data_IF_560745334892
#
_entry.id   IF_560745334892
#
_cell.length_a   1.000
_cell.length_b   1.000
_cell.length_c   1.000
_cell.angle_alpha   90.00
_cell.angle_beta   90.00
_cell.angle_gamma   90.00
#
_symmetry.space_group_name_H-M   'P 1'
#
loop_
_entity.id
_entity.type
_entity.pdbx_description
1 polymer ?
#
# COMPACT_ATOMS: atom_id res chain seq x y z
N UNK A 1 -9.10 18.94 12.77
CA UNK A 1 -10.18 18.81 14.37
C UNK A 1 -10.24 17.73 14.89
N UNK A 2 -10.01 17.05 15.79
CA UNK A 2 -10.12 15.66 16.56
C UNK A 2 -12.03 15.65 16.81
N UNK A 3 -12.71 14.84 16.58
CA UNK A 3 -13.95 14.95 16.72
C UNK A 3 -14.42 13.98 18.56
N UNK A 4 -15.08 14.62 19.25
CA UNK A 4 -15.03 13.99 20.52
C UNK A 4 -15.24 12.19 19.95
N UNK A 5 -15.00 11.20 20.62
CA UNK A 5 -15.15 10.02 20.58
C UNK A 5 -15.98 9.41 21.58
N UNK A 6 -17.17 8.43 20.81
CA UNK A 6 -18.13 7.53 21.86
C UNK A 6 -17.30 6.25 22.25
N UNK A 7 -17.04 6.82 23.07
CA UNK A 7 -15.51 5.96 23.67
C UNK A 7 -16.80 3.96 24.34
N UNK A 8 -17.48 4.18 24.38
CA UNK A 8 -18.50 3.20 24.79
C UNK A 8 -18.71 2.10 23.18
N UNK A 9 -19.00 2.98 22.10
CA UNK A 9 -18.87 2.63 20.96
C UNK A 9 -17.39 2.27 20.27
N UNK A 10 -16.49 2.84 20.55
CA UNK A 10 -15.40 2.56 19.93
C UNK A 10 -14.96 1.29 20.78
N UNK A 11 -14.91 1.00 21.71
CA UNK A 11 -14.58 0.09 22.75
C UNK A 11 -15.33 -1.17 22.62
N UNK A 12 -16.38 -1.59 21.74
CA UNK A 12 -17.48 -2.29 21.61
C UNK A 12 -16.74 -3.95 21.46
N UNK A 13 -16.79 -4.68 21.99
CA UNK A 13 -16.40 -6.12 22.00
C UNK A 13 -14.63 -5.89 22.32
N UNK A 14 -14.40 -5.02 23.19
CA UNK A 14 -12.61 -5.11 23.63
C UNK A 14 -13.08 -5.41 25.29
N UNK A 15 -11.81 -6.19 25.76
CA UNK A 15 -11.72 -6.50 27.01
C UNK A 15 -11.78 -5.35 27.91
N UNK A 16 -12.46 -5.38 29.03
CA UNK A 16 -12.66 -4.24 29.77
C UNK A 16 -11.03 -3.90 30.47
N UNK A 17 -10.28 -4.69 30.55
CA UNK A 17 -9.13 -4.74 31.88
C UNK A 17 -7.35 -4.33 30.34
N UNK A 18 -8.25 -4.41 29.13
CA UNK A 18 -7.28 -4.08 28.23
C UNK A 18 -7.21 -2.93 27.44
N UNK A 19 -8.86 -2.43 27.46
CA UNK A 19 -9.13 -0.74 27.30
C UNK A 19 -8.98 0.31 28.38
N UNK A 20 -8.79 -0.52 29.42
CA UNK A 20 -8.28 0.24 30.65
C UNK A 20 -6.71 0.90 30.44
N UNK A 21 -6.02 0.15 29.62
CA UNK A 21 -4.62 0.76 29.66
C UNK A 21 -4.13 2.02 28.95
N UNK A 22 -5.45 2.16 28.04
CA UNK A 22 -5.57 3.23 27.49
C UNK A 22 -6.50 4.38 27.72
N UNK A 23 -6.16 5.90 27.97
CA UNK A 23 -6.65 6.70 27.81
C UNK A 23 -6.62 8.18 27.44
N UNK A 24 -7.64 9.29 27.30
CA UNK A 24 -7.36 10.34 26.76
C UNK A 24 -7.56 9.91 24.83
N UNK A 25 -8.48 9.22 24.53
CA UNK A 25 -8.98 9.07 23.25
C UNK A 25 -9.77 10.09 22.57
N UNK A 26 -8.86 10.48 21.22
CA UNK A 26 -9.40 11.65 20.19
C UNK A 26 -9.41 11.07 19.21
N UNK A 27 -9.96 11.46 18.40
CA UNK A 27 -10.45 10.27 16.65
C UNK A 27 -8.93 10.92 15.95
N UNK A 28 -8.27 10.55 15.51
CA UNK A 28 -7.26 10.66 14.69
C UNK A 28 -7.26 10.23 12.97
N UNK A 29 -8.28 9.61 12.98
CA UNK A 29 -8.50 9.06 11.42
C UNK A 29 -10.05 8.36 11.58
N UNK A 30 -10.66 8.23 9.78
CA UNK A 30 -11.63 7.63 10.00
C UNK A 30 -11.74 7.31 8.68
N UNK A 31 -11.53 5.19 8.54
CA UNK A 31 -12.27 4.95 7.26
C UNK A 31 -13.22 4.10 6.98
N UNK A 32 -13.60 3.71 6.01
CA UNK A 32 -14.86 3.22 5.91
C UNK A 32 -15.12 1.95 7.00
N UNK A 33 -14.25 1.14 6.96
CA UNK A 33 -14.63 -0.15 8.18
C UNK A 33 -14.03 -0.32 9.17
N UNK A 34 -12.78 1.24 9.28
CA UNK A 34 -11.94 1.76 10.72
C UNK A 34 -11.87 3.26 11.15
N UNK A 35 -11.65 2.91 12.61
CA UNK A 35 -11.64 4.31 13.09
C UNK A 35 -10.56 4.11 13.89
N UNK A 36 -9.59 4.71 13.90
CA UNK A 36 -7.71 5.41 14.04
C UNK A 36 -8.22 6.36 15.51
N UNK A 37 -7.85 6.00 16.54
CA UNK A 37 -8.20 6.90 17.72
C UNK A 37 -6.65 6.96 18.52
N UNK A 38 -6.14 8.61 18.37
CA UNK A 38 -5.33 8.99 19.17
C UNK A 38 -5.31 8.56 20.86
N UNK A 39 -4.26 7.49 21.34
CA UNK A 39 -4.81 7.42 22.89
C UNK A 39 -3.97 7.50 24.05
N UNK A 40 -3.36 8.06 25.18
CA UNK A 40 -2.30 7.85 25.65
C UNK A 40 -1.94 6.10 26.25
N UNK A 41 -1.13 5.69 26.54
CA UNK A 41 -0.89 4.17 26.98
C UNK A 41 -0.29 4.53 28.70
N UNK A 42 -1.17 4.20 29.59
CA UNK A 42 -1.07 4.51 30.91
C UNK A 42 -0.18 3.97 31.60
N UNK A 43 0.48 2.59 31.44
CA UNK A 43 1.26 2.64 31.49
C UNK A 43 2.89 2.97 31.35
N UNK A 44 3.26 3.71 30.23
CA UNK A 44 4.40 4.30 29.72
C UNK A 44 4.49 5.63 29.62
N UNK A 45 2.86 6.38 29.52
CA UNK A 45 2.22 7.88 29.38
C UNK A 45 2.71 8.15 27.91
N UNK A 46 3.09 7.05 27.05
CA UNK A 46 3.44 7.48 25.35
C UNK A 46 2.34 7.62 24.51
N UNK A 47 2.28 8.42 23.95
CA UNK A 47 1.34 8.91 22.45
C UNK A 47 0.97 7.32 22.18
N UNK A 48 0.13 6.67 21.73
CA UNK A 48 -0.11 5.42 20.46
C UNK A 48 -1.37 5.95 19.84
N UNK A 49 -1.34 5.36 18.44
CA UNK A 49 -2.29 5.14 18.06
C UNK A 49 -3.85 3.60 18.03
N UNK A 50 -4.43 3.71 18.12
CA UNK A 50 -5.20 2.44 18.33
C UNK A 50 -6.72 2.32 17.13
N UNK A 51 -6.39 1.41 16.25
CA UNK A 51 -7.04 1.61 15.03
C UNK A 51 -7.51 0.12 15.48
N UNK A 52 -9.58 0.38 15.51
CA UNK A 52 -10.38 -0.10 15.27
C UNK A 52 -10.80 -0.74 14.28
N UNK A 53 -11.02 -1.73 13.78
CA UNK A 53 -11.20 -2.80 12.52
C UNK A 53 -12.92 -3.61 12.69
N UNK A 54 -13.62 -2.95 12.37
CA UNK A 54 -15.10 -3.63 12.63
C UNK A 54 -15.41 -4.40 11.81
N UNK A 55 -16.46 -5.35 11.89
CA UNK A 55 -16.84 -6.57 11.41
C UNK A 55 -15.54 -7.21 10.61
N UNK A 56 -14.94 -7.76 11.06
CA UNK A 56 -13.11 -8.37 10.29
C UNK A 56 -13.59 -9.33 9.70
N UNK A 57 -14.66 -9.90 9.90
CA UNK A 57 -15.21 -11.94 10.02
C UNK A 57 -16.35 -11.56 8.85
N UNK A 58 -17.01 -10.27 8.66
CA UNK A 58 -17.54 -10.17 7.32
C UNK A 58 -17.69 -11.01 6.23
N UNK A 59 -16.52 -11.40 5.35
CA UNK A 59 -16.03 -11.92 4.55
C UNK A 59 -14.76 -12.44 4.82
N UNK A 60 -13.87 -13.70 4.13
CA UNK A 60 -12.83 -14.11 3.88
C UNK A 60 -11.47 -13.24 3.78
N UNK A 61 -12.60 -12.56 2.87
CA UNK A 61 -11.32 -11.90 1.85
C UNK A 61 -10.50 -10.99 3.34
N UNK A 62 -11.46 -9.78 3.63
CA UNK A 62 -11.45 -8.94 4.56
C UNK A 62 -10.41 -9.36 5.68
N UNK A 63 -10.77 -10.70 6.22
CA UNK A 63 -9.95 -11.27 7.44
C UNK A 63 -8.46 -11.80 7.05
N UNK A 64 -8.91 -12.28 6.05
CA UNK A 64 -6.85 -12.65 5.48
C UNK A 64 -6.46 -10.63 5.09
N UNK A 65 -7.24 -9.73 4.99
CA UNK A 65 -6.39 -8.85 4.53
C UNK A 65 -5.56 -8.16 6.28
N UNK A 66 -6.87 -8.43 7.60
CA UNK A 66 -6.34 -8.12 8.68
C UNK A 66 -5.48 -8.93 9.31
N UNK A 67 -5.51 -10.34 9.03
CA UNK A 67 -4.26 -11.25 9.12
C UNK A 67 -3.11 -11.09 9.02
N UNK A 68 -3.07 -10.63 7.41
CA UNK A 68 -1.99 -9.95 7.00
C UNK A 68 -1.30 -8.98 7.25
N UNK A 69 -1.74 -8.21 7.63
CA UNK A 69 -1.48 -7.05 8.33
C UNK A 69 -1.12 -7.10 9.79
N UNK A 70 -1.33 -7.91 10.33
CA UNK A 70 -1.20 -8.14 11.76
C UNK A 70 0.03 -9.22 11.60
N UNK A 71 1.02 -9.98 10.61
CA UNK A 71 1.60 -10.99 10.92
C UNK A 71 3.01 -10.12 10.18
N UNK A 72 2.80 -9.25 8.99
CA UNK A 72 3.62 -8.15 8.74
C UNK A 72 4.42 -7.29 9.81
N UNK A 73 3.21 -6.64 10.28
CA UNK A 73 3.21 -5.78 11.22
C UNK A 73 4.10 -6.12 12.33
N UNK A 74 3.67 -7.40 12.90
CA UNK A 74 4.45 -8.20 14.09
C UNK A 74 6.03 -8.87 13.41
N UNK A 75 6.41 -9.13 12.48
CA UNK A 75 7.62 -9.09 11.99
C UNK A 75 8.14 -8.68 11.29
N UNK A 76 7.88 -7.19 10.64
CA UNK A 76 8.88 -6.17 10.65
C UNK A 76 9.19 -5.28 11.41
N UNK A 77 10.74 -5.04 11.85
CA UNK A 77 11.80 -4.52 12.93
C UNK A 77 12.55 -3.19 11.86
N UNK A 78 11.81 -2.19 11.55
CA UNK A 78 12.31 -1.26 10.65
C UNK A 78 11.84 -0.05 11.26
N UNK A 79 12.72 1.49 11.15
CA UNK A 79 12.75 2.43 11.93
C UNK A 79 11.79 3.11 10.87
N UNK A 80 11.85 2.72 9.83
CA UNK A 80 10.66 4.02 8.55
C UNK A 80 9.68 2.66 8.80
N UNK A 81 9.21 1.87 9.38
CA UNK A 81 7.57 1.22 9.26
C UNK A 81 6.92 1.31 10.12
N UNK A 82 5.52 1.54 10.36
CA UNK A 82 5.00 1.96 11.80
C UNK A 82 5.34 0.00 12.54
N UNK A 83 5.08 0.55 13.76
CA UNK A 83 5.63 -0.44 14.82
C UNK A 83 3.95 -1.35 15.21
N UNK A 84 3.59 -2.43 15.25
CA UNK A 84 2.67 -3.12 16.14
C UNK A 84 3.22 -3.44 17.63
N UNK A 85 2.53 -2.52 18.57
CA UNK A 85 2.90 -2.71 19.88
C UNK A 85 2.35 -3.59 20.47
N UNK A 86 0.78 -3.79 20.20
CA UNK A 86 0.19 -4.63 20.78
C UNK A 86 -1.25 -5.14 20.04
N UNK A 87 -1.44 -5.97 20.09
CA UNK A 87 -3.05 -6.09 20.14
C UNK A 87 -4.36 -6.75 20.78
N UNK A 88 -5.26 -5.55 21.57
CA UNK A 88 -6.13 -5.48 22.05
C UNK A 88 -7.21 -6.83 22.02
N UNK A 89 -6.92 -7.51 23.11
CA UNK A 89 -7.49 -8.70 23.53
C UNK A 89 -9.43 -8.57 23.29
N UNK A 90 -10.31 -9.21 22.85
CA UNK A 90 -11.74 -9.06 22.84
C UNK A 90 -12.12 -9.73 24.01
N UNK A 91 -13.24 -9.52 24.60
CA UNK A 91 -13.91 -10.07 25.35
C UNK A 91 -14.23 -11.47 25.41
N UNK A 92 -14.34 -12.33 24.05
CA UNK A 92 -14.47 -13.65 23.31
C UNK A 92 -13.62 -13.70 22.55
N UNK A 93 -12.75 -14.86 22.33
CA UNK A 93 -11.92 -14.98 21.39
C UNK A 93 -13.12 -16.23 20.60
N UNK A 94 -13.68 -16.48 20.90
CA UNK A 94 -15.24 -17.66 20.26
C UNK A 94 -15.59 -16.68 19.33
N UNK A 95 -16.12 -15.36 19.80
CA UNK A 95 -17.49 -14.60 19.29
C UNK A 95 -16.93 -13.40 18.89
N UNK A 96 -15.77 -12.40 19.02
CA UNK A 96 -15.40 -11.52 18.72
C UNK A 96 -15.25 -11.22 17.23
N UNK A 97 -16.11 -10.03 16.57
CA UNK A 97 -16.19 -9.39 15.13
C UNK A 97 -15.23 -8.14 14.65
N UNK A 98 -15.02 -7.56 15.72
CA UNK A 98 -13.91 -6.54 15.72
C UNK A 98 -12.72 -6.38 16.64
N UNK A 99 -11.58 -5.97 15.93
CA UNK A 99 -10.13 -6.39 16.07
C UNK A 99 -9.56 -4.79 16.21
N UNK A 100 -8.98 -4.47 17.17
CA UNK A 100 -7.97 -3.38 17.90
C UNK A 100 -6.19 -3.35 17.84
N UNK A 101 -6.02 -2.91 16.91
CA UNK A 101 -4.15 -2.77 16.67
C UNK A 101 -3.86 -1.05 17.49
N UNK A 102 -2.48 -1.55 18.48
CA UNK A 102 -2.18 -0.87 18.86
C UNK A 102 -0.97 -0.20 18.08
N UNK A 103 -0.67 1.00 17.63
CA UNK A 103 0.65 1.28 16.85
C UNK A 103 1.17 2.65 17.07
N UNK A 104 2.69 3.32 17.23
CA UNK A 104 3.22 4.16 17.03
C UNK A 104 2.10 5.26 16.97
N UNK A 105 2.28 6.23 17.57
CA UNK A 105 1.35 6.97 17.21
C UNK A 105 2.29 8.51 16.35
N UNK A 106 1.50 8.71 15.35
CA UNK A 106 1.91 9.66 14.35
C UNK A 106 1.51 10.78 14.16
N UNK A 107 2.08 12.19 13.94
CA UNK A 107 1.41 13.37 13.87
C UNK A 107 0.32 13.53 12.79
N UNK A 108 0.96 13.16 11.37
CA UNK A 108 0.17 13.79 10.03
C UNK A 108 0.96 12.46 9.09
N UNK A 109 0.38 12.49 8.23
CA UNK A 109 0.79 11.52 6.84
C UNK A 109 1.06 12.33 5.78
N UNK A 110 1.59 11.97 4.75
CA UNK A 110 2.21 12.46 3.43
C UNK A 110 1.51 13.41 2.83
N UNK A 111 0.30 13.40 2.70
CA UNK A 111 -1.17 13.73 2.03
C UNK A 111 -1.32 14.86 2.45
N UNK A 112 -1.17 15.10 3.70
CA UNK A 112 -1.73 16.56 4.58
C UNK A 112 -0.37 17.17 4.29
N UNK A 113 0.71 16.67 4.01
CA UNK A 113 1.91 17.04 4.41
C UNK A 113 2.04 18.07 2.79
N UNK A 114 1.48 17.24 1.82
CA UNK A 114 1.58 17.96 0.23
C UNK A 114 0.48 18.71 0.06
N UNK A 115 -0.92 18.41 0.75
CA UNK A 115 -1.84 19.22 0.44
C UNK A 115 -1.90 20.89 1.34
N UNK A 116 -0.56 20.83 2.36
CA UNK A 116 -0.72 21.92 3.15
C UNK A 116 0.07 23.10 2.08
N UNK A 117 0.97 22.69 1.55
CA UNK A 117 1.74 23.43 0.03
C UNK A 117 2.61 24.06 0.92
N UNK A 118 2.93 23.84 2.12
CA UNK A 118 4.28 24.41 2.88
C UNK A 118 5.58 23.96 1.81
N UNK A 119 6.38 24.90 1.78
CA UNK A 119 7.59 25.00 1.25
C UNK A 119 8.74 23.57 1.84
N UNK A 120 9.68 22.66 1.50
CA UNK A 120 10.02 22.05 1.92
C UNK A 120 11.29 22.21 1.38
N UNK A 121 12.98 22.03 2.42
CA UNK A 121 14.32 22.17 2.11
C UNK A 121 14.08 21.30 1.31
N UNK A 122 15.33 20.84 0.17
CA UNK A 122 15.98 19.97 -0.71
C UNK A 122 16.54 18.83 0.15
N UNK A 123 17.00 18.67 1.16
CA UNK A 123 17.80 18.12 2.03
C UNK A 123 16.36 17.18 2.76
N UNK A 124 15.17 17.56 3.24
CA UNK A 124 14.27 17.07 3.71
C UNK A 124 14.03 16.21 3.06
N UNK A 125 13.24 16.47 1.34
CA UNK A 125 13.00 15.94 0.82
C UNK A 125 13.88 14.33 0.24
N UNK A 126 15.25 14.80 0.43
CA UNK A 126 16.00 13.84 0.40
C UNK A 126 15.77 13.02 1.68
N UNK A 127 16.01 13.38 2.85
CA UNK A 127 16.02 12.62 3.87
C UNK A 127 14.60 11.72 3.49
N UNK A 128 13.11 12.05 3.60
CA UNK A 128 11.99 11.64 3.40
C UNK A 128 12.25 10.55 1.99
N UNK A 129 13.15 10.89 1.15
CA UNK A 129 13.13 9.56 -0.35
C UNK A 129 14.03 8.80 0.45
N UNK A 130 15.00 8.65 0.85
CA UNK A 130 16.04 7.76 1.47
C UNK A 130 15.29 7.26 2.97
N UNK A 131 14.21 7.30 3.66
CA UNK A 131 13.42 6.89 4.23
C UNK A 131 12.36 5.77 3.95
N UNK A 132 11.80 6.14 3.24
CA UNK A 132 11.12 5.53 2.22
C UNK A 132 11.23 4.40 1.36
N UNK A 133 12.57 4.52 1.02
CA UNK A 133 13.56 4.00 -0.02
C UNK A 133 14.22 2.45 0.89
N UNK A 134 14.07 2.75 1.66
CA UNK A 134 15.32 2.12 3.32
C UNK A 134 13.99 1.18 3.90
N UNK A 135 12.65 2.12 4.18
CA UNK A 135 11.40 0.68 4.29
C UNK A 135 11.14 -0.01 2.82
N UNK A 136 11.09 0.48 1.84
CA UNK A 136 10.92 -0.83 0.89
C UNK A 136 11.88 -1.55 0.89
N UNK A 137 12.82 -1.32 0.93
CA UNK A 137 13.76 -2.17 0.65
C UNK A 137 13.80 -3.80 1.90
N UNK A 138 13.45 -3.03 3.17
CA UNK A 138 13.21 -4.19 4.09
C UNK A 138 11.91 -5.08 3.85
N UNK A 139 10.85 -4.26 3.55
CA UNK A 139 9.72 -4.85 2.68
C UNK A 139 10.09 -5.80 1.72
N UNK A 140 10.83 -5.55 0.48
CA UNK A 140 10.95 -6.68 -0.70
C UNK A 140 12.54 -7.69 0.24
N UNK A 141 12.76 -7.30 1.21
CA UNK A 141 13.94 -8.02 1.29
C UNK A 141 13.03 -9.78 1.68
N UNK A 142 11.98 -9.74 2.22
CA UNK A 142 11.12 -10.91 2.47
C UNK A 142 10.00 -11.07 1.41
N UNK A 143 10.55 -10.86 -0.10
CA UNK A 143 9.62 -11.00 -0.81
C UNK A 143 8.48 -10.15 -1.04
N UNK A 144 8.14 -9.51 -0.03
CA UNK A 144 6.99 -8.28 0.18
C UNK A 144 6.87 -7.80 -0.53
N UNK A 145 5.16 -7.20 -1.13
CA UNK A 145 5.27 -5.87 -2.10
C UNK A 145 4.26 -5.42 -1.23
N UNK A 146 4.26 -4.04 -1.45
CA UNK A 146 3.41 -3.43 -0.48
C UNK A 146 1.95 -3.37 -1.21
N UNK A 147 2.08 -2.63 -2.27
CA UNK A 147 0.74 -2.62 -3.38
C UNK A 147 -0.13 -1.43 -3.81
N UNK A 148 0.00 -0.70 -2.36
CA UNK A 148 -0.99 0.30 -2.11
C UNK A 148 -0.18 1.71 -2.01
N UNK A 149 1.22 1.84 -2.02
CA UNK A 149 2.03 3.01 -1.91
C UNK A 149 1.08 3.86 -2.28
N UNK A 150 0.99 4.91 -1.04
CA UNK A 150 0.30 6.41 -1.92
C UNK A 150 0.88 7.38 -0.74
N UNK A 151 0.50 8.72 -0.84
CA UNK A 151 0.80 9.87 0.28
C UNK A 151 0.28 9.40 1.53
N UNK A 152 -0.61 9.08 1.66
CA UNK A 152 -2.01 8.89 2.52
C UNK A 152 -1.54 7.79 3.72
N UNK A 153 -0.29 6.43 3.14
CA UNK A 153 -0.44 5.36 3.79
C UNK A 153 1.39 5.92 4.27
N UNK A 154 1.66 6.73 3.83
CA UNK A 154 3.03 7.14 4.45
C UNK A 154 3.15 8.18 5.69
N UNK A 155 3.62 7.97 7.30
CA UNK A 155 2.91 8.96 7.76
C UNK A 155 4.17 9.35 8.82
N UNK A 156 4.20 10.87 9.13
CA UNK A 156 5.12 11.59 9.71
C UNK A 156 5.05 12.16 11.44
N UNK A 157 6.40 12.13 11.62
CA UNK A 157 6.21 12.97 12.91
C UNK A 157 7.38 13.33 13.21
N UNK A 158 7.58 14.07 14.02
CA UNK A 158 8.63 15.03 14.50
C UNK A 158 9.49 14.23 15.76
N UNK A 159 10.98 14.28 15.95
CA UNK A 159 11.62 13.74 17.11
C UNK A 159 12.49 14.31 16.85
N UNK A 160 12.61 15.57 18.02
CA UNK A 160 12.98 17.10 17.92
C UNK A 160 13.04 17.68 16.71
N UNK A 161 14.26 18.20 16.56
CA UNK A 161 14.60 18.84 15.15
C UNK A 161 14.05 17.90 13.62
N UNK A 162 14.07 16.48 13.98
CA UNK A 162 14.23 15.31 12.99
C UNK A 162 13.04 14.65 12.16
N UNK A 163 12.81 15.10 11.01
CA UNK A 163 10.89 15.01 10.76
C UNK A 163 11.34 12.95 10.15
N UNK A 164 10.51 12.14 10.96
CA UNK A 164 10.67 10.56 10.74
C UNK A 164 9.46 10.21 10.09
N UNK A 165 9.54 9.33 8.85
CA UNK A 165 8.42 9.00 7.94
C UNK A 165 8.50 7.54 8.10
N UNK A 166 6.82 6.97 8.22
CA UNK A 166 7.39 5.67 8.98
C UNK A 166 6.01 4.95 7.52
N UNK A 167 6.13 3.85 6.88
CA UNK A 167 5.20 3.54 6.14
C UNK A 167 4.36 2.60 7.05
N UNK A 168 2.89 2.70 6.27
CA UNK A 168 1.65 1.96 7.35
C UNK A 168 0.88 1.09 6.14
N UNK A 169 -0.25 0.58 6.51
CA UNK A 169 -0.84 -0.20 6.11
C UNK A 169 -0.68 -1.39 4.83
N UNK A 170 -0.49 -1.90 5.47
CA UNK A 170 0.01 -3.70 4.75
C UNK A 170 -1.11 -4.48 4.15
N UNK A 171 -2.40 -3.97 4.34
CA UNK A 171 -3.64 -4.85 4.18
C UNK A 171 -3.59 -5.26 2.50
N UNK A 172 -3.41 -4.73 1.52
CA UNK A 172 -2.79 -5.26 0.52
C UNK A 172 -1.87 -5.87 -0.11
N UNK A 173 -1.11 -5.81 0.37
CA UNK A 173 0.68 -6.38 0.47
C UNK A 173 0.41 -7.75 0.08
N UNK A 174 1.18 -8.47 -0.53
CA UNK A 174 1.78 -9.52 -0.96
C UNK A 174 3.11 -10.07 -0.90
N UNK A 175 3.23 -11.50 -0.58
CA UNK A 175 4.74 -12.42 -1.15
C UNK A 175 4.42 -12.39 -2.37
N UNK A 176 5.71 -12.33 -2.64
CA UNK A 176 6.55 -12.97 -4.55
C UNK A 176 6.80 -14.36 -4.17
N UNK A 177 5.78 -15.43 -4.76
CA UNK A 177 7.23 -16.89 -5.13
C UNK A 177 8.48 -16.37 -5.68
N UNK A 178 9.58 -17.12 -5.48
CA UNK A 178 10.82 -17.10 -6.47
C UNK A 178 10.52 -18.51 -7.07
N UNK A 179 9.39 -19.28 -7.69
CA UNK A 179 9.70 -20.26 -8.22
C UNK A 179 9.05 -19.97 -9.80
N UNK A 180 9.87 -20.24 -10.75
CA UNK A 180 9.46 -20.49 -11.78
C UNK A 180 8.11 -21.27 -12.39
N UNK A 181 7.53 -22.06 -11.57
CA UNK A 181 6.58 -22.94 -11.82
C UNK A 181 5.29 -22.27 -11.19
N UNK A 182 5.00 -21.40 -10.29
CA UNK A 182 4.14 -20.79 -10.18
C UNK A 182 3.44 -19.86 -11.67
N UNK A 183 3.92 -20.07 -12.12
CA UNK A 183 3.30 -19.16 -13.99
C UNK A 183 2.52 -20.10 -14.46
N UNK A 184 2.38 -21.53 -14.47
CA UNK A 184 1.66 -22.35 -14.51
C UNK A 184 0.41 -22.52 -13.75
N UNK A 185 0.78 -22.74 -12.91
CA UNK A 185 -0.61 -23.11 -12.29
C UNK A 185 -1.59 -22.08 -11.79
N UNK A 186 -1.09 -20.96 -12.06
CA UNK A 186 -2.40 -19.43 -11.79
C UNK A 186 -3.20 -19.35 -13.05
N UNK A 187 -2.31 -20.35 -14.23
CA UNK A 187 -3.13 -19.80 -16.08
C UNK A 187 -4.39 -21.07 -15.68
N UNK A 188 -4.32 -22.42 -14.65
CA UNK A 188 -4.67 -23.32 -15.15
C UNK A 188 -6.40 -23.43 -13.58
N UNK A 189 -5.88 -22.32 -12.80
CA UNK A 189 -6.76 -21.81 -11.62
C UNK A 189 -7.73 -20.86 -12.51
N UNK A 190 -7.73 -20.53 -13.36
CA UNK A 190 -8.83 -19.29 -13.67
C UNK A 190 -9.90 -19.84 -14.75
N UNK A 191 -9.97 -21.41 -15.53
CA UNK A 191 -11.14 -21.93 -16.12
C UNK A 191 -12.06 -21.68 -15.18
N UNK A 192 -13.20 -21.09 -14.76
CA UNK A 192 -14.59 -21.48 -13.99
C UNK A 192 -15.07 -22.46 -14.61
N UNK A 193 -15.42 -23.68 -14.25
CA UNK A 193 -15.87 -24.55 -14.46
C UNK A 193 -17.52 -24.58 -14.33
N UNK A 194 -18.09 -23.83 -15.34
CA UNK A 194 -19.92 -23.85 -15.66
C UNK A 194 -20.80 -25.23 -16.03
N UNK A 195 -20.30 -26.19 -14.82
CA UNK A 195 -21.12 -27.54 -14.36
C UNK A 195 -22.91 -26.67 -14.08
N UNK A 196 -23.46 -27.07 -15.30
CA UNK A 196 -25.25 -26.97 -14.71
C UNK A 196 -25.90 -28.19 -14.01
N UNK A 197 -26.48 -27.47 -13.22
CA UNK A 197 -27.11 -28.15 -12.17
C UNK A 197 -28.38 -28.36 -12.54
N UNK A 198 -29.43 -29.17 -13.38
CA UNK A 198 -30.83 -28.88 -13.41
C UNK A 198 -31.26 -29.47 -12.68
N UNK A 199 -31.91 -28.93 -11.35
CA UNK A 199 -33.42 -29.10 -10.37
C UNK A 199 -32.89 -28.97 -8.68
N UNK A 200 -33.21 -27.70 -8.29
CA UNK A 200 -34.05 -27.18 -7.26
C UNK A 200 -35.03 -26.12 -7.35
N UNK A 201 -36.37 -26.54 -7.99
CA UNK A 201 -37.62 -25.68 -7.50
C UNK A 201 -37.32 -25.67 -5.95
N UNK A 202 -37.42 -24.41 -5.09
CA UNK A 202 -37.72 -23.93 -4.17
C UNK A 202 -38.32 -22.70 -4.24
N UNK A 203 -39.63 -22.75 -3.76
CA UNK A 203 -40.02 -21.43 -3.67
C UNK A 203 -39.67 -20.75 -2.55
N UNK A 204 -39.30 -18.78 -2.74
CA UNK A 204 -40.35 -17.76 -1.93
C UNK A 204 -39.69 -17.28 -0.69
N UNK A 205 -38.34 -17.04 -0.83
CA UNK A 205 -37.84 -15.88 0.37
C UNK A 205 -37.25 -14.77 -0.35
N UNK A 206 -38.06 -13.98 -0.21
CA UNK A 206 -37.27 -12.48 -0.79
C UNK A 206 -36.30 -12.11 0.19
N UNK A 207 -35.10 -11.31 -0.62
CA UNK A 207 -33.94 -11.18 0.20
C UNK A 207 -34.44 -10.38 1.08
N UNK A 208 -34.38 -10.04 2.40
CA UNK A 208 -34.18 -9.06 2.77
C UNK A 208 -32.48 -8.20 2.61
N UNK A 209 -32.89 -7.08 1.89
CA UNK A 209 -31.34 -6.25 1.76
C UNK A 209 -30.60 -6.28 2.69
N UNK A 210 -29.24 -6.35 3.06
CA UNK A 210 -28.09 -5.99 4.03
C UNK A 210 -28.53 -5.01 3.98
N UNK A 211 -28.03 -4.54 5.13
CA UNK A 211 -28.47 -2.94 5.97
C UNK A 211 -27.44 -2.05 5.74
N UNK A 212 -28.04 -0.80 5.68
CA UNK A 212 -27.77 0.38 4.62
C UNK A 212 -26.35 0.94 5.25
N UNK A 213 -25.36 0.22 6.34
CA UNK A 213 -24.04 0.56 6.96
C UNK A 213 -23.21 -0.22 5.12
N UNK A 214 -23.61 -1.18 4.36
CA UNK A 214 -22.57 -1.43 3.68
C UNK A 214 -23.49 -1.25 1.99
N UNK A 215 -24.23 -0.18 2.23
CA UNK A 215 -24.91 -0.26 0.96
C UNK A 215 -23.79 1.74 0.51
N UNK A 216 -23.57 2.59 0.89
CA UNK A 216 -22.88 3.46 0.91
C UNK A 216 -21.58 3.76 1.33
N UNK A 217 -20.35 3.36 1.02
CA UNK A 217 -18.92 3.47 0.76
C UNK A 217 -18.64 3.32 -0.57
N UNK A 218 -18.69 4.08 -1.48
CA UNK A 218 -17.85 3.90 -2.18
C UNK A 218 -16.12 4.01 -2.58
N UNK A 219 -15.23 2.64 -1.73
CA UNK A 219 -13.58 2.99 -2.03
C UNK A 219 -13.58 3.44 -3.10
N UNK A 220 -13.49 4.69 -3.36
CA UNK A 220 -12.33 5.63 -4.06
C UNK A 220 -10.84 5.09 -4.02
N UNK A 221 -10.55 4.10 -4.70
CA UNK A 221 -9.09 3.65 -4.81
C UNK A 221 -8.02 4.39 -5.27
N UNK A 222 -7.37 5.19 -4.87
CA UNK A 222 -6.55 5.83 -5.61
C UNK A 222 -5.68 5.55 -6.70
N UNK A 223 -6.01 5.55 -7.93
CA UNK A 223 -5.03 4.32 -8.95
C UNK A 223 -3.95 5.42 -9.73
N UNK A 224 -3.55 6.76 -8.92
CA UNK A 224 -2.75 7.34 -9.41
C UNK A 224 -1.41 7.05 -9.02
N UNK A 225 -1.20 6.51 -8.50
CA UNK A 225 -0.13 5.61 -7.78
C UNK A 225 0.31 4.08 -8.41
N UNK A 226 -0.63 3.98 -9.47
CA UNK A 226 -0.71 2.67 -9.95
C UNK A 226 0.53 2.32 -10.58
N UNK A 227 1.58 1.18 -10.83
CA UNK A 227 2.01 0.94 -12.06
C UNK A 227 1.60 0.16 -13.64
N UNK A 228 1.68 0.54 -14.82
CA UNK A 228 1.68 0.52 -15.72
C UNK A 228 1.05 -1.25 -16.20
N UNK A 229 1.57 -2.69 -15.45
CA UNK A 229 1.71 -3.52 -15.40
C UNK A 229 0.58 -4.04 -14.79
N UNK A 230 -0.17 -3.27 -13.39
CA UNK A 230 -0.99 -3.64 -12.54
C UNK A 230 -2.58 -3.44 -13.23
N UNK A 231 -1.98 -2.19 -13.83
CA UNK A 231 -2.98 -1.50 -14.89
C UNK A 231 -3.92 -2.28 -15.80
N UNK A 232 -2.81 -3.03 -16.36
CA UNK A 232 -3.15 -3.92 -17.47
C UNK A 232 -3.38 -5.42 -17.01
N UNK A 233 -3.28 -5.31 -15.61
CA UNK A 233 -2.93 -6.85 -15.38
C UNK A 233 -2.03 -8.01 -15.90
N UNK A 234 -0.90 -7.33 -15.89
CA UNK A 234 0.60 -8.24 -15.90
C UNK A 234 0.51 -8.76 -14.93
N UNK A 235 1.80 -9.62 -15.08
CA UNK A 235 2.49 -10.35 -13.60
C UNK A 235 3.51 -9.24 -13.19
N UNK A 236 3.81 -8.86 -12.15
CA UNK A 236 4.32 -7.86 -11.64
C UNK A 236 4.93 -8.84 -10.09
N UNK A 237 5.76 -7.52 -10.17
CA UNK A 237 6.97 -7.57 -8.89
C UNK A 237 6.81 -6.67 -7.99
N UNK A 238 7.88 -6.28 -7.01
CA UNK A 238 8.11 -5.02 -6.14
C UNK A 238 8.48 -3.90 -7.20
N UNK A 239 8.99 -4.11 -8.34
CA UNK A 239 9.15 -2.72 -9.46
C UNK A 239 7.76 -1.75 -9.32
N UNK A 240 6.38 -2.29 -8.76
CA UNK A 240 5.50 -1.47 -8.80
C UNK A 240 5.30 -0.72 -7.34
N UNK A 241 6.08 -0.93 -6.45
CA UNK A 241 5.97 -0.17 -5.53
C UNK A 241 6.99 1.21 -6.08
N UNK A 242 8.41 0.85 -6.46
CA UNK A 242 8.98 2.02 -7.11
C UNK A 242 8.53 2.98 -8.04
N UNK A 243 7.33 2.36 -8.69
CA UNK A 243 6.77 3.22 -9.62
C UNK A 243 5.81 3.87 -8.90
N UNK A 244 5.34 3.70 -7.87
CA UNK A 244 4.75 4.21 -6.99
C UNK A 244 5.51 5.76 -6.26
N UNK A 245 6.77 5.08 -5.76
CA UNK A 245 7.90 6.01 -5.25
C UNK A 245 8.00 6.68 -6.11
N UNK A 246 8.13 7.40 -7.51
CA UNK A 246 8.36 8.11 -8.47
C UNK A 246 7.42 9.06 -8.70
N UNK A 247 6.05 8.75 -8.49
CA UNK A 247 4.64 9.21 -8.38
C UNK A 247 5.26 10.80 -6.83
N UNK A 248 5.04 10.00 -5.81
CA UNK A 248 5.14 10.51 -4.91
C UNK A 248 6.73 11.66 -5.00
N UNK A 249 8.14 10.64 -5.25
CA UNK A 249 9.18 12.05 -5.40
C UNK A 249 8.56 13.30 -6.06
N UNK A 250 7.72 12.91 -7.40
CA UNK A 250 7.56 14.04 -8.08
C UNK A 250 6.68 15.13 -7.41
N UNK A 251 5.73 14.44 -6.50
CA UNK A 251 4.96 15.74 -5.43
C UNK A 251 5.60 16.21 -4.65
N UNK A 252 6.55 15.72 -3.93
CA UNK A 252 7.41 16.29 -3.42
C UNK A 252 8.45 17.39 -4.11
N UNK A 253 8.83 16.86 -5.32
CA UNK A 253 9.67 17.94 -5.39
C UNK A 253 8.85 19.41 -5.49
N UNK A 254 7.17 19.19 -6.47
CA UNK A 254 6.85 20.29 -6.27
C UNK A 254 6.47 21.24 -4.67
N UNK A 255 6.65 20.89 -3.68
CA UNK A 255 7.36 21.20 -2.59
C UNK A 255 8.31 21.66 -2.67
N UNK A 256 9.60 21.74 -3.24
CA UNK A 256 10.70 21.92 -2.90
C UNK A 256 10.78 23.50 -3.13
N UNK A 257 11.26 24.08 -2.11
CA UNK A 257 12.02 25.63 -1.87
C UNK A 257 12.04 26.23 -3.18
N UNK A 258 11.41 27.27 -3.61
CA UNK A 258 12.02 28.21 -5.08
C UNK A 258 10.74 27.66 -6.32
N UNK A 259 10.44 26.30 -5.79
CA UNK A 259 9.35 25.71 -6.60
C UNK A 259 7.41 26.90 -6.67
N UNK A 260 7.11 27.26 -8.53
CA UNK A 260 6.24 27.75 -8.22
C UNK A 260 5.17 27.46 -9.04
N UNK A 261 5.66 26.15 -9.44
CA UNK A 261 4.45 24.95 -10.10
C UNK A 261 4.05 23.77 -9.33
N UNK A 262 2.86 23.72 -9.41
CA UNK A 262 2.00 22.48 -8.62
C UNK A 262 0.91 22.02 -9.16
N UNK A 263 1.49 21.15 -9.74
CA UNK A 263 0.83 20.01 -10.59
C UNK A 263 -0.40 19.28 -10.11
N UNK A 264 -0.28 18.82 -8.73
CA UNK A 264 -0.54 17.44 -7.88
C UNK A 264 -0.17 16.12 -8.41
N UNK A 265 -0.97 15.16 -8.44
CA UNK A 265 -0.33 14.13 -8.57
C UNK A 265 0.20 13.96 -10.02
N UNK A 266 0.81 13.10 -10.37
CA UNK A 266 1.50 12.98 -11.88
C UNK A 266 0.63 12.67 -12.48
N UNK A 267 -0.47 11.24 -12.31
CA UNK A 267 -1.21 10.47 -13.13
C UNK A 267 -2.67 10.53 -12.82
N UNK A 268 -3.21 11.72 -12.68
CA UNK A 268 -4.83 12.09 -12.11
C UNK A 268 -5.58 11.39 -13.12
N UNK A 269 -5.67 9.61 -13.16
CA UNK A 269 -6.65 9.36 -13.70
C UNK A 269 -8.54 9.91 -13.47
N UNK A 270 -9.34 10.41 -14.26
CA UNK A 270 -10.94 11.12 -13.72
C UNK A 270 -11.23 9.91 -12.94
N UNK A 271 -11.23 8.66 -13.49
CA UNK A 271 -12.01 7.70 -12.85
C UNK A 271 -11.52 6.79 -11.31
N UNK A 272 -11.28 7.50 -10.61
CA UNK A 272 -11.31 6.26 -9.03
C UNK A 272 -12.63 5.74 -8.68
N UNK A 273 -13.24 4.85 -9.11
CA UNK A 273 -14.65 4.65 -8.34
C UNK A 273 -14.43 3.25 -8.31
N UNK A 274 -14.59 2.75 -7.24
CA UNK A 274 -14.43 0.82 -7.02
C UNK A 274 -15.44 0.18 -8.07
N UNK A 275 -15.01 -0.27 -8.43
CA UNK A 275 -15.43 -2.10 -9.31
C UNK A 275 -16.89 -2.76 -8.27
N UNK A 276 -18.33 -2.27 -9.61
CA UNK A 276 -18.79 -3.50 -9.61
C UNK A 276 -18.16 -4.39 -10.38
N UNK A 277 -18.06 -5.88 -9.93
CA UNK A 277 -17.58 -7.26 -10.89
C UNK A 277 -18.52 -7.08 -11.96
N UNK A 278 -19.29 -6.67 -12.07
CA UNK A 278 -20.43 -6.95 -12.97
C UNK A 278 -20.63 -5.99 -14.17
N UNK A 279 -19.21 -5.01 -14.38
CA UNK A 279 -19.82 -4.01 -16.03
C UNK A 279 -18.08 -4.34 -16.16
N UNK A 280 -17.72 -5.19 -17.12
CA UNK A 280 -16.41 -5.40 -17.78
C UNK A 280 -16.04 -4.51 -19.16
N UNK A 281 -17.39 -3.53 -19.30
CA UNK A 281 -17.16 -2.61 -20.16
C UNK A 281 -16.48 -0.94 -19.40
N UNK A 282 -17.24 -0.94 -17.83
CA UNK A 282 -16.65 0.16 -17.28
C UNK A 282 -14.91 0.28 -16.67
N UNK A 283 -14.73 -1.44 -16.45
CA UNK A 283 -13.30 -1.78 -16.14
C UNK A 283 -12.76 -1.39 -17.06
N UNK A 284 -13.15 -1.53 -18.62
CA UNK A 284 -11.99 -1.78 -19.32
C UNK A 284 -11.79 -0.17 -20.09
N UNK A 285 -13.35 0.70 -19.46
CA UNK A 285 -12.92 2.54 -20.03
C UNK A 285 -12.07 3.17 -19.00
N UNK A 286 -12.30 2.88 -17.30
CA UNK A 286 -10.87 3.33 -16.18
C UNK A 286 -9.85 2.75 -16.54
N UNK A 287 -9.22 1.67 -16.82
CA UNK A 287 -7.93 1.17 -17.31
C UNK A 287 -7.46 2.20 -18.60
N UNK A 288 -8.15 2.47 -19.70
CA UNK A 288 -7.76 3.26 -20.76
C UNK A 288 -7.58 4.63 -19.96
N UNK A 289 -8.56 5.24 -19.48
CA UNK A 289 -8.55 6.68 -18.65
C UNK A 289 -6.78 6.61 -18.06
N UNK A 290 -6.71 5.92 -16.93
CA UNK A 290 -5.39 5.77 -16.57
C UNK A 290 -4.25 5.87 -17.28
N UNK A 291 -4.05 4.43 -18.22
CA UNK A 291 -2.83 4.36 -19.55
C UNK A 291 -2.61 5.68 -20.19
N UNK A 292 -3.94 6.42 -20.54
CA UNK A 292 -4.14 7.43 -21.38
C UNK A 292 -3.33 8.56 -20.79
N UNK A 293 -3.45 9.04 -19.72
CA UNK A 293 -2.93 9.68 -18.93
C UNK A 293 -1.43 9.40 -18.60
N UNK A 294 -0.90 8.59 -18.34
CA UNK A 294 0.15 7.72 -18.46
C UNK A 294 0.69 8.03 -19.67
N UNK A 295 0.56 7.64 -20.70
CA UNK A 295 1.22 7.80 -21.79
C UNK A 295 0.93 9.29 -22.43
N UNK A 296 0.11 9.72 -22.27
CA UNK A 296 0.36 11.26 -22.76
C UNK A 296 1.26 12.20 -21.82
N UNK A 297 1.51 11.92 -20.29
CA UNK A 297 2.33 12.48 -19.32
C UNK A 297 3.71 12.22 -20.13
N UNK A 298 3.90 10.91 -20.10
CA UNK A 298 5.17 10.75 -20.31
C UNK A 298 5.64 10.54 -21.80
N UNK A 299 4.69 10.85 -22.61
CA UNK A 299 4.61 10.89 -24.38
C UNK A 299 4.64 9.69 -24.75
N UNK A 300 4.15 9.48 -25.96
CA UNK A 300 3.43 8.22 -26.60
C UNK A 300 4.86 7.04 -26.46
N UNK A 301 4.79 6.03 -25.79
CA UNK A 301 5.86 4.96 -25.66
C UNK A 301 6.25 4.14 -27.35
N UNK A 302 7.66 3.77 -27.33
CA UNK A 302 7.67 2.79 -27.47
C UNK A 302 7.60 1.42 -27.79
N UNK A 303 7.34 0.43 -29.09
CA UNK A 303 7.14 -0.60 -29.01
C UNK A 303 8.32 -1.23 -27.82
N UNK A 304 8.99 -1.82 -27.74
CA UNK A 304 10.21 -1.93 -26.90
C UNK A 304 10.10 -1.71 -25.50
N UNK A 305 9.27 -0.84 -25.34
CA UNK A 305 9.59 -0.38 -24.27
C UNK A 305 8.41 -0.94 -23.05
N UNK A 306 7.62 -1.61 -24.12
CA UNK A 306 6.52 -2.57 -23.62
C UNK A 306 6.18 -4.08 -24.61
N UNK A 307 7.82 -4.36 -24.59
CA UNK A 307 8.03 -5.62 -24.63
C UNK A 307 7.99 -6.99 -24.22
N UNK A 308 7.59 -6.46 -23.00
CA UNK A 308 7.89 -7.53 -21.71
C UNK A 308 6.32 -7.88 -21.68
N UNK A 309 5.29 -7.09 -22.02
CA UNK A 309 3.51 -7.09 -21.81
C UNK A 309 3.09 -8.09 -23.28
N UNK A 310 2.23 -8.88 -22.79
CA UNK A 310 1.45 -9.81 -23.45
C UNK A 310 0.67 -8.95 -24.34
N UNK A 311 0.38 -9.93 -25.94
CA UNK A 311 -0.04 -9.63 -27.04
C UNK A 311 -0.92 -8.57 -27.07
N UNK A 312 -2.08 -8.94 -26.01
CA UNK A 312 -2.82 -8.31 -25.67
C UNK A 312 -2.94 -7.21 -25.12
N UNK A 313 -2.33 -6.69 -24.19
CA UNK A 313 -1.73 -5.52 -23.26
C UNK A 313 -1.10 -4.83 -24.71
N UNK A 314 -0.15 -4.95 -24.97
CA UNK A 314 0.46 -4.17 -26.41
C UNK A 314 -0.62 -3.57 -27.40
N UNK A 315 -1.64 -4.45 -27.87
CA UNK A 315 -2.64 -4.24 -28.68
C UNK A 315 -3.62 -2.69 -28.08
N UNK A 316 -4.03 -3.33 -26.32
CA UNK A 316 -4.60 -2.36 -25.68
C UNK A 316 -3.52 -1.00 -25.49
N UNK A 317 -2.80 -0.62 -24.82
CA UNK A 317 -1.86 0.35 -25.29
C UNK A 317 -1.44 1.17 -26.81
N UNK A 318 -1.43 0.20 -27.58
CA UNK A 318 -1.56 0.90 -29.21
C UNK A 318 -2.68 2.03 -29.39
N UNK A 319 -3.99 1.07 -28.70
CA UNK A 319 -5.39 1.70 -29.25
C UNK A 319 -5.75 2.54 -28.46
N UNK A 320 -4.71 3.30 -27.17
CA UNK A 320 -4.93 3.96 -26.32
C UNK A 320 -4.25 4.97 -26.59
N UNK A 321 -2.99 4.92 -27.02
CA UNK A 321 -2.05 5.99 -27.10
C UNK A 321 -1.74 6.21 -29.04
N UNK A 322 -2.95 5.90 -29.83
CA UNK A 322 -2.87 6.21 -31.14
C UNK A 322 -1.84 5.38 -31.62
N UNK A 323 -1.17 4.54 -31.77
CA UNK A 323 -0.17 4.07 -32.09
C UNK A 323 1.07 4.04 -31.30
N UNK A 324 2.18 3.86 -31.77
CA UNK A 324 3.91 3.78 -31.45
C UNK A 324 4.53 4.62 -31.62
N UNK A 325 5.31 5.36 -30.82
CA UNK A 325 6.39 6.45 -31.23
C UNK A 325 8.03 5.05 -32.06
N UNK A 326 7.95 5.97 -33.46
CA UNK A 326 8.93 5.19 -34.26
C UNK A 326 10.86 5.85 -33.36
N UNK A 327 10.72 6.65 -32.08
CA UNK A 327 12.23 7.23 -31.57
C UNK A 327 12.97 5.70 -31.57
N UNK A 328 13.93 6.11 -31.73
CA UNK A 328 15.09 4.93 -31.37
C UNK A 328 15.14 5.31 -29.55
N UNK A 329 16.10 4.19 -28.70
CA UNK A 329 16.25 4.00 -27.45
C UNK A 329 17.03 5.52 -26.93
N UNK A 330 17.64 5.97 -27.75
CA UNK A 330 18.50 7.17 -27.44
C UNK A 330 17.54 8.88 -27.01
N UNK A 331 17.27 8.76 -28.69
CA UNK A 331 15.97 9.82 -28.95
C UNK A 331 14.92 9.51 -27.98
N UNK A 332 14.34 8.54 -27.67
CA UNK A 332 13.00 8.34 -26.48
C UNK A 332 13.87 9.03 -25.11
N UNK A 333 15.21 7.95 -24.82
CA UNK A 333 15.24 8.40 -23.63
C UNK A 333 15.43 10.39 -23.28
N UNK A 334 15.98 10.99 -24.36
CA UNK A 334 16.49 13.00 -23.90
C UNK A 334 14.71 12.99 -24.47
N UNK A 335 13.64 12.20 -25.23
CA UNK A 335 12.49 12.77 -25.36
C UNK A 335 11.66 13.19 -23.87
N UNK A 336 11.94 11.68 -23.06
CA UNK A 336 11.39 11.35 -21.57
C UNK A 336 11.93 12.17 -20.72
N UNK A 337 13.74 12.67 -20.68
CA UNK A 337 13.80 13.90 -19.91
C UNK A 337 13.56 14.76 -19.89
N UNK A 338 13.54 15.33 -21.59
CA UNK A 338 12.90 16.98 -21.48
C UNK A 338 11.48 16.87 -20.97
N UNK A 339 10.71 15.47 -21.37
CA UNK A 339 9.26 15.98 -20.44
C UNK A 339 9.24 15.77 -18.86
N UNK A 340 9.83 15.32 -18.61
CA UNK A 340 10.35 15.46 -16.82
C UNK A 340 10.50 16.61 -16.10
N UNK A 341 11.77 17.06 -17.44
CA UNK A 341 11.90 18.67 -16.74
C UNK A 341 11.00 19.18 -17.65
N UNK A 342 10.10 19.40 -18.44
CA UNK A 342 8.97 19.93 -18.39
C UNK A 342 8.06 20.42 -17.33
N UNK A 343 7.74 19.30 -16.69
CA UNK A 343 6.98 18.89 -15.64
C UNK A 343 7.58 19.24 -14.44
N UNK A 344 8.56 19.12 -14.22
CA UNK A 344 9.58 20.01 -13.32
C UNK A 344 10.13 20.47 -12.74
N UNK A 345 10.48 21.63 -13.46
CA UNK A 345 11.59 22.74 -13.80
C UNK A 345 12.53 22.97 -12.74
N UNK A 346 11.80 22.56 -11.52
CA UNK A 346 12.47 23.21 -11.01
C UNK A 346 13.98 22.08 -10.34
N UNK A 347 13.43 21.02 -10.77
CA UNK A 347 14.43 19.64 -10.54
C UNK A 347 15.83 20.12 -10.74
N UNK A 348 16.91 19.55 -10.21
CA UNK A 348 18.16 19.11 -10.42
C UNK A 348 18.23 18.27 -11.78
N UNK A 349 19.46 17.92 -12.69
CA UNK A 349 19.46 16.92 -13.15
C UNK A 349 19.63 15.76 -12.47
N UNK A 350 20.15 15.73 -11.78
CA UNK A 350 20.39 14.55 -10.55
C UNK A 350 18.51 13.90 -9.91
N UNK A 351 18.06 15.31 -9.64
CA UNK A 351 16.58 14.55 -9.41
C UNK A 351 15.78 14.31 -10.74
N UNK A 352 15.94 14.93 -11.79
CA UNK A 352 15.27 14.06 -12.87
C UNK A 352 15.58 12.53 -13.38
N UNK A 353 17.27 12.50 -13.16
CA UNK A 353 17.76 11.10 -13.76
C UNK A 353 16.77 10.36 -12.39
N UNK A 354 16.90 10.38 -11.29
CA UNK A 354 16.20 9.45 -10.50
C UNK A 354 14.60 9.49 -10.88
N UNK A 355 14.29 10.49 -11.19
CA UNK A 355 12.98 10.29 -11.64
C UNK A 355 12.54 9.80 -12.46
N UNK A 356 13.34 9.98 -13.58
CA UNK A 356 13.68 8.70 -14.66
C UNK A 356 13.69 7.39 -14.52
N UNK A 357 14.64 7.35 -13.89
CA UNK A 357 14.55 5.78 -13.31
C UNK A 357 13.91 5.46 -12.82
N UNK A 358 13.27 5.96 -11.89
CA UNK A 358 11.63 5.15 -10.87
C UNK A 358 10.62 4.50 -11.59
N UNK A 359 10.29 6.11 -12.68
CA UNK A 359 9.39 5.96 -13.44
C UNK A 359 9.16 5.24 -15.14
N UNK A 360 10.51 4.20 -14.82
CA UNK A 360 10.66 3.21 -16.49
C UNK A 360 9.07 2.60 -16.74
N UNK A 361 8.92 2.91 -17.84
CA UNK A 361 7.92 1.78 -18.81
C UNK A 361 7.87 0.32 -18.18
N UNK A 362 9.60 0.03 -18.33
CA UNK A 362 10.01 -1.19 -18.45
C UNK A 362 10.10 -1.34 -16.83
N UNK A 363 9.36 -2.41 -16.27
CA UNK A 363 9.81 -2.48 -14.82
C UNK A 363 11.19 -3.27 -14.24
N UNK A 364 11.23 -3.89 -15.44
CA UNK A 364 13.16 -4.62 -15.02
C UNK A 364 14.14 -3.22 -15.05
N UNK A 365 14.27 -2.13 -15.63
CA UNK A 365 14.47 -1.01 -16.00
C UNK A 365 14.38 -0.17 -14.40
N UNK A 366 13.19 -0.66 -13.73
CA UNK A 366 13.59 0.18 -12.88
C UNK A 366 14.21 -0.06 -11.39
N UNK A 367 15.30 0.62 -10.86
CA UNK A 367 16.17 0.15 -9.90
C UNK A 367 15.21 -0.49 -8.63
N UNK A 368 15.86 -1.70 -7.93
CA UNK A 368 15.29 -2.31 -6.76
C UNK A 368 15.09 -1.21 -5.48
N UNK A 369 14.43 -0.73 -4.20
CA UNK A 369 14.71 0.04 -3.14
C UNK A 369 16.19 0.43 -3.00
N UNK A 370 16.81 -0.56 -2.74
CA UNK A 370 18.14 -0.86 -1.82
C UNK A 370 18.88 -0.48 -2.73
N UNK A 371 19.43 -0.89 -4.72
CA UNK A 371 20.25 -0.10 -5.27
C UNK A 371 19.37 1.14 -5.50
N UNK A 372 18.31 1.73 -5.52
CA UNK A 372 18.30 3.49 -5.61
C UNK A 372 18.93 4.12 -4.87
N UNK A 373 18.47 3.44 -3.55
CA UNK A 373 19.48 4.22 -2.10
C UNK A 373 20.76 4.27 -1.83
N UNK A 374 21.63 3.09 -2.45
CA UNK A 374 22.72 2.75 -2.10
C UNK A 374 23.67 3.16 -3.38
N UNK A 375 23.15 3.35 -4.75
CA UNK A 375 23.96 3.74 -5.47
C UNK A 375 23.73 5.06 -6.83
N UNK A 376 22.53 5.41 -6.69
CA UNK A 376 22.07 6.77 -7.20
C UNK A 376 22.72 7.80 -6.41
N UNK A 377 23.37 8.70 -7.29
CA UNK A 377 23.72 9.70 -6.87
C UNK A 377 22.86 11.62 -5.84
N UNK A 378 21.70 11.03 -6.20
CA UNK A 378 21.08 11.71 -5.71
C UNK A 378 21.02 11.83 -4.31
N UNK A 379 21.58 10.33 -3.45
CA UNK A 379 21.81 9.97 -1.96
C UNK A 379 23.32 9.68 -1.74
N UNK A 380 24.00 10.73 -2.65
CA UNK A 380 25.36 10.94 -2.09
C UNK A 380 25.66 11.92 -1.03
N UNK A 381 26.60 11.35 -0.13
CA UNK A 381 26.93 12.21 0.65
C UNK A 381 25.57 12.60 1.99
N UNK A 382 24.68 11.34 2.14
CA UNK A 382 23.45 11.48 3.05
C UNK A 382 24.38 10.52 4.28
N UNK A 383 24.95 11.64 5.64
CA UNK A 383 25.53 10.78 6.91
C UNK A 383 24.39 10.09 7.59
N UNK A 384 23.19 10.10 7.44
CA UNK A 384 22.40 9.46 8.67
C UNK A 384 21.61 8.78 7.52
N UNK A 385 22.16 7.94 6.46
CA UNK A 385 21.65 6.83 5.62
C UNK A 385 20.89 5.73 6.11
N UNK A 386 19.09 5.10 6.71
CA UNK A 386 18.57 4.21 7.21
C UNK A 386 19.31 3.00 6.37
N UNK A 387 19.34 2.42 7.68
CA UNK A 387 19.97 0.93 7.69
C UNK A 387 19.17 0.24 6.58
N UNK A 388 19.93 -0.65 5.80
CA UNK A 388 19.23 -1.89 5.10
C UNK A 388 18.89 -2.86 5.79
N UNK A 389 17.77 -3.90 5.84
CA UNK A 389 17.68 -4.95 6.44
C UNK A 389 18.36 -6.19 5.82
N UNK A 390 19.04 -7.19 6.42
CA UNK A 390 19.29 -7.97 5.72
C UNK A 390 18.06 -9.14 4.76
N UNK A 391 18.47 -9.86 4.18
CA UNK A 391 17.36 -10.79 3.59
C UNK A 391 16.78 -11.49 4.71
N UNK A 392 15.55 -11.57 5.09
CA UNK A 392 14.77 -12.73 5.64
C UNK A 392 15.13 -13.93 5.55
N UNK A 393 15.20 -15.08 6.43
CA UNK A 393 14.95 -16.46 6.13
C UNK A 393 13.61 -16.49 5.65
N UNK A 394 13.77 -17.24 3.97
CA UNK A 394 12.86 -17.60 2.96
C UNK A 394 11.96 -18.70 4.13
N UNK A 395 12.15 -19.22 4.55
CA UNK A 395 11.79 -20.24 5.33
C UNK A 395 10.47 -19.75 5.72
N UNK A 396 10.73 -19.00 6.94
CA UNK A 396 10.12 -18.34 7.77
C UNK A 396 8.93 -17.25 7.64
N UNK A 397 9.29 -16.75 5.96
CA UNK A 397 8.18 -15.84 5.41
C UNK A 397 7.51 -17.00 4.60
N UNK A 398 7.82 -17.99 4.05
CA UNK A 398 6.53 -18.88 3.96
C UNK A 398 5.62 -19.82 4.60
N UNK A 399 6.53 -19.97 6.14
CA UNK A 399 5.81 -20.11 7.07
C UNK A 399 4.19 -19.31 7.49
N UNK A 400 4.85 -18.03 7.96
CA UNK A 400 3.95 -16.94 8.02
C UNK A 400 2.59 -16.78 7.34
N UNK A 401 3.50 -16.83 5.72
CA UNK A 401 1.84 -16.69 4.87
C UNK A 401 1.52 -17.56 4.30
N UNK A 402 1.77 -19.20 4.15
CA UNK A 402 0.74 -20.53 4.19
C UNK A 402 -0.07 -20.06 3.99
N UNK A 403 -1.39 -19.60 4.84
CA UNK A 403 -2.53 -19.11 4.98
C UNK A 403 -3.25 -18.57 3.97
N UNK A 404 -2.16 -17.80 2.80
CA UNK A 404 -3.06 -16.90 1.84
C UNK A 404 -2.96 -18.30 0.43
N UNK A 405 -2.26 -19.39 0.78
CA UNK A 405 -2.48 -20.70 -0.11
C UNK A 405 -3.37 -21.33 -0.31
N UNK A 406 -4.15 -21.45 1.09
CA UNK A 406 -4.72 -22.03 1.74
C UNK A 406 -6.74 -21.73 1.28
N UNK A 407 -7.54 -22.70 0.95
CA UNK A 407 -9.46 -22.16 1.22
C UNK A 407 -9.85 -22.15 2.29
N UNK A 408 -9.53 -21.10 2.98
CA UNK A 408 -9.70 -20.60 4.51
C UNK A 408 -11.11 -20.25 4.23
N UNK A 409 -11.61 -20.13 5.08
CA UNK A 409 -13.08 -20.01 5.75
C UNK A 409 -13.05 -19.02 6.72
N UNK A 410 -14.43 -18.41 7.32
CA UNK A 410 -14.19 -17.25 7.96
C UNK A 410 -13.81 -18.05 9.65
N UNK A 411 -14.37 -19.02 10.00
CA UNK A 411 -13.86 -19.54 11.49
C UNK A 411 -12.27 -20.08 11.29
N UNK A 412 -11.96 -20.65 10.39
CA UNK A 412 -10.58 -21.05 9.83
C UNK A 412 -9.72 -19.83 10.49
N UNK A 413 -10.05 -18.52 9.66
CA UNK A 413 -9.56 -17.37 9.81
C UNK A 413 -9.55 -16.40 11.50
N UNK A 414 -10.65 -16.66 11.63
CA UNK A 414 -10.81 -16.05 13.19
C UNK A 414 -9.74 -16.90 14.26
N UNK A 415 -9.69 -18.46 13.79
CA UNK A 415 -8.85 -18.97 14.79
C UNK A 415 -7.35 -18.52 14.67
N UNK A 416 -6.94 -18.37 13.13
CA UNK A 416 -5.35 -17.93 13.05
C UNK A 416 -5.51 -16.69 13.62
N UNK A 417 -6.59 -16.03 13.35
CA UNK A 417 -6.27 -14.22 14.55
C UNK A 417 -6.13 -14.58 15.59
N UNK A 418 -6.92 -15.16 16.13
CA UNK A 418 -6.71 -15.26 18.22
C UNK A 418 -6.03 -16.56 18.21
N UNK A 419 -5.01 -16.79 17.40
CA UNK A 419 -3.47 -17.25 17.82
C UNK A 419 -2.80 -16.63 17.66
N UNK A 420 -2.59 -15.24 17.22
CA UNK A 420 -1.92 -14.18 16.85
C UNK A 420 -1.95 -13.50 18.03
N UNK A 421 -3.26 -13.24 18.10
CA UNK A 421 -3.77 -12.40 19.78
C UNK A 421 -3.24 -13.04 20.78
N UNK A 422 -2.98 -14.41 21.03
CA UNK A 422 -2.33 -15.05 21.93
C UNK A 422 -0.74 -14.91 22.19
N UNK A 423 -0.32 -15.38 21.16
CA UNK A 423 1.36 -15.19 20.63
C UNK A 423 1.40 -13.91 21.28
N UNK A 424 1.13 -12.85 20.77
CA UNK A 424 1.03 -11.29 20.97
C UNK A 424 1.24 -10.67 22.75
N UNK A 425 0.61 -11.50 23.14
CA UNK A 425 0.11 -11.32 24.62
C UNK A 425 1.53 -12.36 25.56
N UNK A 426 1.61 -13.81 24.99
CA UNK A 426 2.45 -14.79 25.41
C UNK A 426 3.63 -14.70 24.65
N UNK A 427 4.88 -13.68 24.89
CA UNK A 427 5.42 -13.54 23.89
C UNK A 427 6.64 -15.41 24.19
N UNK A 428 6.61 -16.03 23.29
CA UNK A 428 7.37 -17.21 23.27
C UNK A 428 9.13 -17.03 23.92
N UNK A 429 9.52 -17.07 25.20
CA UNK A 429 10.50 -16.62 25.43
C UNK A 429 10.87 -15.41 26.97
N UNK A 430 9.71 -14.82 27.46
CA UNK A 430 9.35 -14.50 28.93
C UNK A 430 9.79 -15.94 29.63
N UNK A 431 10.53 -16.17 29.71
CA UNK A 431 10.76 -17.39 31.18
C UNK A 431 10.77 -16.29 32.60
N UNK A 432 9.55 -17.43 32.99
CA UNK A 432 9.91 -17.07 34.33
C UNK A 432 10.78 -16.80 35.14
N UNK A 433 10.68 -15.61 35.60
CA UNK A 433 12.29 -15.69 36.53
C UNK A 433 11.14 -15.14 37.80
#
# INVERSE_FOLDING_TARGET
MGGEINEDAFWKGAAPEARAQYANLVVAGQGAYSIVAKATDVATGELVAIKRIAEVFYDAHEAKKVLREIRLLRDFHHPNIIRLRALIPPESLETFEDMFMVTDYMESDLRKRIKSKVAMEPETIRVYMAQLLAALAHVHAIHGIHRDLKPANILITSKGEQEILKLCDFGLARTVESSPNSRRERRAGSEVDHGEDPNSDEEGATPVPPPLSHQMTTYVVTRWYRAPEVILQEPYSSAIDIWSVGCIFKELLELKRGSRFRTGALFPGRYCIPFSFDDHDEQVRHRHDQLSVICRTLATPTRSEFAWASAASQAEIECVCKGWSNLDEAARTKQRQQVLVDICPYATDVEIDLLAALLSLEPRKRPTAAAALMKHPYFAGLEDRPPLTPPADEQQVEAAFAFEREKLNVNDLRILIANDLFRMQHPLGAAVQ
#
